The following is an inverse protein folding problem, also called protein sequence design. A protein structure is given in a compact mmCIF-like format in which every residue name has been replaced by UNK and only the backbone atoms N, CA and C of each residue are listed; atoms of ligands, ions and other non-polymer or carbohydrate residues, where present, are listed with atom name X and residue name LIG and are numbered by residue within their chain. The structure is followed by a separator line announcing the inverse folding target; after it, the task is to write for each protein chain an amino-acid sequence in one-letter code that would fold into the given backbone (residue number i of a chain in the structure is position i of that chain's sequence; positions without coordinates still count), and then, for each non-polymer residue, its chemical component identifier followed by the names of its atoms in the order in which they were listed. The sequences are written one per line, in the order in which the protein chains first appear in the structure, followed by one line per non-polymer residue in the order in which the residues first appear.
data_IF_828738236995
#
_entry.id   IF_828738236995
#
_cell.length_a   1.000
_cell.length_b   1.000
_cell.length_c   1.000
_cell.angle_alpha   90.00
_cell.angle_beta   90.00
_cell.angle_gamma   90.00
#
_symmetry.space_group_name_H-M   'P 1'
#
loop_
_entity.id
_entity.type
_entity.pdbx_description
1 polymer ?
#
# COMPACT_ATOMS: atom_id res chain seq x y z
N UNK A 1 -10.79 -9.17 -3.18
CA UNK A 1 -11.24 -8.10 -2.11
C UNK A 1 -11.14 -6.30 -2.38
N UNK A 2 -11.84 -5.45 -1.74
CA UNK A 2 -12.11 -4.22 -1.91
C UNK A 2 -11.11 -3.36 -1.83
N UNK A 3 -10.38 -2.45 -3.29
CA UNK A 3 -9.04 -2.15 -3.00
C UNK A 3 -9.27 -1.14 -1.52
N UNK A 4 -8.69 -1.36 -0.57
CA UNK A 4 -8.83 -0.44 0.82
C UNK A 4 -7.62 0.65 0.23
N UNK A 5 -6.53 1.59 -0.63
CA UNK A 5 -5.44 2.06 -0.44
C UNK A 5 -6.16 3.55 0.50
N UNK A 6 -5.74 3.36 1.73
CA UNK A 6 -5.98 4.15 2.98
C UNK A 6 -6.11 5.81 2.51
N UNK A 7 -7.11 6.40 2.22
CA UNK A 7 -7.20 7.84 1.62
C UNK A 7 -6.45 8.82 2.47
N UNK A 8 -6.25 9.78 1.80
CA UNK A 8 -6.10 11.10 2.63
C UNK A 8 -6.57 11.46 3.79
N UNK A 9 -7.91 11.78 3.38
CA UNK A 9 -8.82 11.93 4.37
C UNK A 9 -9.03 11.38 5.49
N UNK A 10 -8.99 9.58 5.33
CA UNK A 10 -8.77 8.52 6.48
C UNK A 10 -7.70 8.70 7.51
N UNK A 11 -6.50 8.93 6.64
CA UNK A 11 -5.07 9.21 7.32
C UNK A 11 -5.29 10.46 8.31
N UNK A 12 -5.80 11.23 7.57
CA UNK A 12 -6.21 12.73 8.41
C UNK A 12 -6.96 12.20 9.82
N UNK A 13 -7.96 11.37 9.25
CA UNK A 13 -8.75 10.84 10.82
C UNK A 13 -8.10 10.43 12.11
N UNK A 14 -7.07 9.57 10.91
CA UNK A 14 -6.32 8.49 12.18
C UNK A 14 -5.38 9.48 13.05
N UNK A 15 -4.25 10.08 12.29
CA UNK A 15 -3.59 11.26 12.87
C UNK A 15 -4.23 12.21 13.86
N UNK A 16 -5.69 12.12 13.58
CA UNK A 16 -6.19 13.03 14.69
C UNK A 16 -6.94 13.26 15.87
N UNK A 17 -7.10 11.38 15.72
CA UNK A 17 -7.82 10.67 16.99
C UNK A 17 -9.36 10.82 16.57
N UNK A 18 -9.75 11.53 15.29
CA UNK A 18 -10.86 11.45 15.19
C UNK A 18 -12.20 10.49 14.97
N UNK A 19 -12.23 9.77 15.79
CA UNK A 19 -13.37 8.77 15.44
C UNK A 19 -13.06 7.37 15.43
N UNK A 20 -13.81 6.17 14.65
CA UNK A 20 -13.57 4.78 14.51
C UNK A 20 -12.12 4.09 14.68
N UNK A 21 -11.74 3.51 15.22
CA UNK A 21 -10.98 2.18 15.41
C UNK A 21 -9.96 2.10 14.05
N UNK A 22 -8.49 2.23 14.14
CA UNK A 22 -8.08 1.70 13.03
C UNK A 22 -8.04 0.25 13.06
N UNK A 23 -8.35 -0.45 12.10
CA UNK A 23 -8.31 -1.35 11.47
C UNK A 23 -6.92 -2.03 11.17
N UNK A 24 -6.51 -3.21 11.53
CA UNK A 24 -5.70 -4.27 10.70
C UNK A 24 -5.07 -4.30 9.80
N UNK A 25 -5.91 -3.74 8.56
CA UNK A 25 -5.15 -3.28 7.38
C UNK A 25 -4.63 -2.30 7.45
N UNK A 26 -5.40 -1.13 8.04
CA UNK A 26 -4.65 0.19 7.77
C UNK A 26 -3.82 0.09 8.86
N UNK A 27 -3.16 -0.23 9.79
CA UNK A 27 -2.21 -0.50 10.44
C UNK A 27 -0.77 -0.78 9.66
N UNK A 28 -1.07 -2.31 9.16
CA UNK A 28 -0.27 -2.78 8.17
C UNK A 28 0.26 -2.35 7.05
N UNK A 29 -0.73 -1.49 6.22
CA UNK A 29 -0.72 -0.43 4.90
C UNK A 29 0.30 0.62 5.78
N UNK A 30 0.14 1.73 6.68
CA UNK A 30 0.39 2.63 7.16
C UNK A 30 2.12 2.13 7.75
N UNK A 31 1.90 1.02 8.41
CA UNK A 31 3.36 0.47 8.66
C UNK A 31 4.45 0.07 6.96
N UNK A 32 3.86 -0.53 6.65
CA UNK A 32 5.05 -0.57 4.81
C UNK A 32 4.79 1.19 4.67
N UNK A 33 3.93 2.07 4.59
CA UNK A 33 4.49 3.28 4.15
C UNK A 33 5.28 3.76 4.98
N UNK A 34 5.06 4.18 6.38
CA UNK A 34 6.32 4.00 6.95
C UNK A 34 7.86 3.93 6.72
N UNK A 35 8.09 2.26 6.04
CA UNK A 35 9.24 1.52 6.08
C UNK A 35 9.75 2.18 4.87
N UNK A 36 8.89 2.39 3.69
CA UNK A 36 9.40 2.84 2.03
C UNK A 36 10.01 4.08 2.04
N UNK A 37 9.25 5.06 3.12
CA UNK A 37 9.82 6.20 4.09
C UNK A 37 11.27 6.61 4.41
N UNK A 38 11.44 5.53 4.98
CA UNK A 38 12.63 5.24 5.70
C UNK A 38 13.69 4.59 5.49
N UNK A 39 13.67 3.71 3.94
CA UNK A 39 14.32 3.35 3.38
C UNK A 39 14.50 4.10 2.12
N UNK A 40 13.69 5.65 1.67
CA UNK A 40 14.05 6.43 0.73
C UNK A 40 15.69 6.73 0.68
N UNK A 41 16.40 6.76 -0.49
CA UNK A 41 17.38 7.84 -0.82
C UNK A 41 17.26 8.98 -1.54
N UNK A 42 17.68 10.42 -1.17
CA UNK A 42 17.40 11.18 -1.96
C UNK A 42 17.88 11.40 -3.17
N UNK A 43 17.19 11.76 -4.07
CA UNK A 43 17.52 11.60 -5.26
C UNK A 43 18.31 12.57 -5.95
N UNK A 44 18.59 14.00 -5.33
CA UNK A 44 19.26 15.13 -5.37
C UNK A 44 19.78 16.10 -4.08
N UNK A 45 20.83 16.83 -4.10
CA UNK A 45 20.69 17.40 -3.17
C UNK A 45 20.91 19.15 -3.38
N UNK A 46 20.05 20.09 -2.68
CA UNK A 46 19.94 21.30 -3.07
C UNK A 46 20.83 22.54 -2.54
N UNK A 47 21.07 23.85 -2.57
CA UNK A 47 21.61 24.65 -2.25
C UNK A 47 20.27 25.70 -0.99
N UNK A 48 20.58 25.10 0.46
CA UNK A 48 19.71 25.69 1.19
C UNK A 48 19.62 27.40 1.26
N UNK A 49 20.97 28.03 1.15
CA UNK A 49 21.28 29.48 0.75
C UNK A 49 19.82 29.64 -0.48
N UNK A 50 20.42 29.41 -1.33
CA UNK A 50 19.40 29.60 -2.38
C UNK A 50 18.12 29.19 -2.77
N UNK A 51 17.55 28.08 -2.18
CA UNK A 51 15.89 27.81 -1.84
C UNK A 51 15.70 29.03 -1.13
N UNK A 52 16.19 29.53 0.02
CA UNK A 52 15.51 30.05 1.60
C UNK A 52 15.89 31.94 0.82
N UNK A 53 16.60 32.06 -0.16
CA UNK A 53 16.68 33.28 -0.64
C UNK A 53 15.77 33.58 -1.82
N UNK A 54 15.01 32.42 -2.37
CA UNK A 54 14.01 32.68 -3.02
C UNK A 54 14.40 32.41 -4.47
N UNK A 55 15.37 32.41 -5.56
CA UNK A 55 15.88 32.76 -6.55
C UNK A 55 15.02 31.88 -7.25
N UNK A 56 15.30 32.53 -8.62
CA UNK A 56 13.97 31.56 -9.57
C UNK A 56 15.03 29.94 -9.65
N UNK A 57 16.23 29.93 -9.52
CA UNK A 57 17.20 28.57 -10.05
C UNK A 57 17.53 28.52 -8.90
N UNK A 58 17.72 27.41 -8.54
CA UNK A 58 18.56 26.61 -7.25
C UNK A 58 19.35 25.85 -7.96
N UNK A 59 20.81 25.53 -7.00
CA UNK A 59 21.87 24.22 -7.83
C UNK A 59 21.18 22.80 -6.96
N UNK A 60 21.18 22.34 -8.27
CA UNK A 60 21.23 21.10 -7.46
C UNK A 60 22.17 19.80 -7.81
N UNK A 61 22.36 19.06 -7.10
CA UNK A 61 23.39 17.40 -7.37
C UNK A 61 22.57 16.32 -6.96
N UNK A 62 23.27 15.77 -7.73
CA UNK A 62 23.18 14.21 -7.62
C UNK A 62 23.86 13.89 -6.06
N UNK A 63 24.79 14.01 -5.84
CA UNK A 63 25.36 13.77 -4.80
C UNK A 63 25.28 15.28 -3.66
N UNK A 64 25.45 14.26 -2.15
CA UNK A 64 26.31 15.91 -1.40
C UNK A 64 27.05 16.62 -1.52
N UNK A 65 26.88 17.37 -1.05
CA UNK A 65 27.89 18.81 -0.71
C UNK A 65 28.12 19.62 -0.21
N UNK A 66 29.23 20.46 0.21
CA UNK A 66 29.16 21.34 0.97
C UNK A 66 27.92 22.60 0.65
N UNK A 67 28.00 22.76 -0.73
CA UNK A 67 27.21 24.04 -1.22
C UNK A 67 25.78 23.73 -1.39
N UNK A 68 25.14 21.71 -1.38
CA UNK A 68 23.93 21.40 -1.89
C UNK A 68 24.05 20.49 -0.58
N UNK A 69 23.31 20.96 0.39
CA UNK A 69 23.00 20.56 2.22
C UNK A 69 21.86 19.53 2.05
N UNK A 70 20.31 20.40 1.26
CA UNK A 70 19.41 20.06 1.45
C UNK A 70 18.87 18.63 0.57
N UNK A 71 18.50 17.85 1.08
CA UNK A 71 17.93 16.34 0.52
C UNK A 71 16.77 16.79 -0.53
N UNK A 72 16.77 16.11 -1.38
CA UNK A 72 15.34 16.27 -2.37
C UNK A 72 15.13 14.78 -2.20
N UNK A 73 14.12 14.20 -1.61
CA UNK A 73 13.29 12.99 -2.24
C UNK A 73 12.29 13.02 -3.45
N UNK A 74 12.18 11.99 -3.94
CA UNK A 74 11.36 11.72 -5.25
C UNK A 74 9.44 11.51 -3.73
N UNK A 75 9.02 11.81 -5.14
CA UNK A 75 7.81 11.68 -4.52
C UNK A 75 7.60 10.11 -4.75
N UNK A 76 6.67 9.68 -3.22
CA UNK A 76 6.51 8.33 -2.62
C UNK A 76 5.62 7.26 -3.70
N UNK A 77 5.95 7.03 -4.29
CA UNK A 77 5.29 5.82 -5.81
C UNK A 77 4.04 5.59 -4.89
N UNK A 78 2.49 5.27 -5.25
CA UNK A 78 1.51 5.63 -4.77
C UNK A 78 1.42 3.71 -4.29
N UNK A 79 0.83 3.31 -3.06
CA UNK A 79 1.42 2.08 -2.45
C UNK A 79 0.75 1.30 -3.62
N UNK A 80 1.57 0.66 -3.82
CA UNK A 80 1.53 -0.54 -5.65
C UNK A 80 0.47 -2.00 -4.56
N UNK A 81 -0.38 -2.24 -4.17
CA UNK A 81 -0.99 -3.42 -2.98
C UNK A 81 -0.77 -4.47 -4.57
N UNK A 82 0.17 -5.54 -4.27
CA UNK A 82 0.09 -6.81 -4.94
C UNK A 82 -1.25 -7.28 -4.88
N UNK A 83 -1.68 -7.44 -6.15
CA UNK A 83 -3.03 -8.03 -6.69
C UNK A 83 -3.58 -9.30 -6.00
N UNK A 84 -4.87 -9.50 -5.42
CA UNK A 84 -5.04 -10.52 -4.29
C UNK A 84 -4.61 -11.86 -5.52
N UNK A 85 -4.92 -11.65 -7.06
CA UNK A 85 -5.17 -12.34 -7.73
C UNK A 85 -3.23 -13.04 -7.82
N UNK A 86 -2.18 -12.15 -8.01
CA UNK A 86 -0.61 -12.45 -7.65
C UNK A 86 -0.67 -13.08 -6.52
N UNK A 87 -1.08 -12.80 -5.43
CA UNK A 87 -0.77 -13.37 -3.95
C UNK A 87 -1.18 -14.89 -4.27
N UNK A 88 -2.61 -15.30 -4.84
CA UNK A 88 -3.28 -16.30 -5.04
C UNK A 88 -2.50 -17.45 -5.52
N UNK A 89 -1.89 -16.73 -7.26
CA UNK A 89 -1.35 -17.46 -8.08
C UNK A 89 0.10 -17.77 -7.43
N UNK A 90 1.15 -16.82 -6.81
CA UNK A 90 2.35 -17.03 -5.73
C UNK A 90 2.22 -18.71 -5.04
N UNK A 91 1.04 -18.82 -4.12
CA UNK A 91 0.80 -19.58 -3.44
C UNK A 91 -0.13 -20.79 -3.98
N UNK A 92 -0.38 -20.77 -5.32
CA UNK A 92 -0.50 -21.97 -6.08
C UNK A 92 0.86 -22.34 -6.73
N UNK A 93 1.74 -21.09 -7.08
CA UNK A 93 3.02 -21.62 -7.34
C UNK A 93 3.71 -22.76 -6.72
N UNK A 94 3.78 -22.18 -5.45
CA UNK A 94 4.61 -22.69 -4.23
C UNK A 94 4.27 -24.18 -3.95
N UNK A 95 2.53 -24.18 -4.09
CA UNK A 95 2.31 -25.75 -3.98
C UNK A 95 2.40 -25.96 -5.22
N UNK A 96 2.27 -26.28 -6.17
CA UNK A 96 2.56 -26.64 -7.58
C UNK A 96 3.83 -27.47 -7.17
N UNK A 97 5.10 -26.94 -6.58
CA UNK A 97 6.23 -27.93 -6.13
C UNK A 97 6.16 -28.81 -5.14
N UNK A 98 4.87 -28.98 -4.66
CA UNK A 98 4.56 -30.41 -3.87
C UNK A 98 4.23 -31.43 -4.42
N UNK A 99 5.52 -32.13 -4.92
CA UNK A 99 5.02 -33.60 -5.66
C UNK A 99 4.09 -34.89 -4.95
N UNK A 100 3.74 -34.54 -3.05
CA UNK A 100 2.52 -34.81 -2.46
C UNK A 100 1.58 -34.86 -2.95
N UNK A 101 0.93 -33.90 -4.06
CA UNK A 101 -0.41 -33.48 -3.75
C UNK A 101 -0.63 -34.42 -5.43
N UNK A 102 -2.08 -35.50 -5.34
CA UNK A 102 -2.50 -35.58 -6.93
C UNK A 102 -3.56 -34.64 -7.58
N UNK A 103 -3.48 -34.41 -8.49
CA UNK A 103 -3.82 -33.68 -9.55
C UNK A 103 -5.48 -32.96 -9.31
N UNK A 104 -5.82 -34.66 -9.10
CA UNK A 104 -7.44 -34.41 -8.67
C UNK A 104 -7.52 -33.46 -7.36
N UNK A 105 -6.82 -33.95 -5.75
CA UNK A 105 -7.04 -33.11 -4.91
C UNK A 105 -7.03 -31.55 -4.66
N UNK A 106 -5.95 -31.47 -5.89
CA UNK A 106 -5.35 -30.03 -6.23
C UNK A 106 -6.23 -29.29 -7.04
N UNK A 107 -6.75 -29.38 -7.70
CA UNK A 107 -7.89 -28.96 -8.42
C UNK A 107 -8.96 -28.92 -7.78
N UNK A 108 -9.58 -30.17 -6.76
CA UNK A 108 -10.57 -29.75 -6.25
C UNK A 108 -10.58 -28.45 -5.10
N UNK A 109 -9.30 -28.72 -4.26
CA UNK A 109 -8.63 -27.84 -3.11
C UNK A 109 -8.93 -26.28 -3.76
N UNK A 110 -8.21 -25.92 -4.86
CA UNK A 110 -8.12 -24.76 -5.34
C UNK A 110 -9.69 -24.30 -5.47
N UNK A 111 -10.65 -25.15 -6.00
CA UNK A 111 -12.16 -24.12 -6.36
C UNK A 111 -12.51 -24.23 -5.10
N UNK A 112 -12.92 -25.05 -4.25
CA UNK A 112 -12.96 -24.90 -2.87
C UNK A 112 -12.42 -23.59 -2.17
N UNK A 113 -11.36 -23.47 -2.52
CA UNK A 113 -11.01 -22.23 -1.61
C UNK A 113 -11.72 -20.86 -2.49
N UNK A 114 -11.70 -20.89 -3.99
CA UNK A 114 -12.04 -19.47 -4.64
C UNK A 114 -13.14 -19.69 -4.34
N UNK A 115 -14.11 -20.75 -4.15
CA UNK A 115 -15.25 -20.22 -3.70
C UNK A 115 -15.63 -20.05 -2.17
N UNK A 116 -15.25 -20.68 -1.38
CA UNK A 116 -15.45 -19.77 -0.32
C UNK A 116 -14.90 -18.62 0.56
N UNK A 117 -14.05 -18.04 -0.71
CA UNK A 117 -13.56 -17.09 -0.71
C UNK A 117 -14.43 -15.80 -1.69
N UNK A 118 -14.97 -16.36 -2.31
CA UNK A 118 -15.93 -15.44 -3.36
C UNK A 118 -17.10 -15.42 -2.38
N UNK A 119 -17.49 -16.85 -1.78
CA UNK A 119 -19.10 -16.52 -0.74
C UNK A 119 -18.74 -15.22 0.94
N UNK A 120 -17.11 -15.33 1.08
CA UNK A 120 -16.90 -14.47 2.22
C UNK A 120 -17.05 -13.14 1.80
N UNK A 121 -16.35 -12.89 0.68
CA UNK A 121 -16.66 -12.09 -0.20
C UNK A 121 -18.25 -11.34 -0.37
N UNK A 122 -18.92 -12.16 -1.25
CA UNK A 122 -20.33 -11.70 -0.78
C UNK A 122 -20.85 -11.11 0.05
N UNK A 123 -21.08 -11.86 1.31
CA UNK A 123 -21.06 -11.77 2.15
C UNK A 123 -20.62 -10.27 3.14
N UNK A 124 -19.51 -9.84 2.99
CA UNK A 124 -18.60 -8.89 3.50
C UNK A 124 -19.35 -7.55 2.80
N UNK A 125 -19.78 -8.19 1.06
CA UNK A 125 -20.39 -6.33 0.81
C UNK A 125 -21.85 -6.47 1.07
N UNK A 126 -22.42 -7.72 1.38
CA UNK A 126 -23.95 -7.55 1.63
C UNK A 126 -24.22 -7.14 2.54
N UNK A 127 -22.89 -6.83 3.86
CA UNK A 127 -22.88 -6.51 5.08
C UNK A 127 -22.69 -4.90 5.29
N UNK A 128 -22.20 -4.48 4.29
CA UNK A 128 -21.84 -2.49 3.72
C UNK A 128 -23.53 -2.27 3.97
N UNK A 129 -23.74 -1.03 4.87
CA UNK A 129 -24.40 -0.46 5.33
C UNK A 129 -25.25 0.46 3.97
N UNK A 130 -26.48 -0.11 3.37
CA UNK A 130 -26.73 0.45 2.25
C UNK A 130 -27.57 2.03 3.05
N UNK A 131 -27.48 3.08 2.51
CA UNK A 131 -27.94 4.51 2.89
C UNK A 131 -29.39 4.38 2.55
N UNK A 132 -29.85 4.44 3.75
CA UNK A 132 -31.32 4.30 3.89
C UNK A 132 -31.87 5.93 3.58
N UNK A 133 -32.09 6.19 2.17
CA UNK A 133 -32.12 7.83 1.53
C UNK A 133 -33.99 7.81 2.41
N UNK A 134 -33.75 8.33 3.46
CA UNK A 134 -34.69 9.19 3.99
C UNK A 134 -36.14 9.84 3.08
N UNK A 135 -36.90 9.71 3.44
CA UNK A 135 -38.54 10.77 2.96
C UNK A 135 -38.19 11.97 3.09
#
# INVERSE_FOLDING_TARGET
MTKSTITRERLEQLANFKGAPVTRQEEQELARMALAAMDSEPVAYISKSDFNAGYPHILARRDFNKACTMPVYAEQPAPVVPDDVSIFEAAIEECKTCDSIDEHAWNHGVLVVMAKYESCRAAMLAAAPQEVKGE
#
